data_IF_397076830855
#
_entry.id   IF_397076830855
#
_cell.length_a   1.000
_cell.length_b   1.000
_cell.length_c   1.000
_cell.angle_alpha   90.00
_cell.angle_beta   90.00
_cell.angle_gamma   90.00
#
_symmetry.space_group_name_H-M   'P 1'
#
loop_
_entity.id
_entity.type
_entity.pdbx_description
1 polymer ?
#
# COMPACT_ATOMS: atom_id res chain seq x y z
N UNK A 1 3.24 7.04 -9.21
CA UNK A 1 2.26 6.72 -10.13
C UNK A 1 2.85 5.71 -11.73
N UNK A 2 3.91 6.59 -11.72
CA UNK A 2 4.38 5.89 -13.17
C UNK A 2 5.17 4.68 -12.83
N UNK A 3 6.06 4.75 -11.50
CA UNK A 3 6.52 3.44 -11.22
C UNK A 3 5.75 1.83 -10.91
N UNK A 4 4.17 2.69 -10.20
CA UNK A 4 3.48 1.75 -10.05
C UNK A 4 2.65 1.28 -10.99
N UNK A 5 2.81 2.16 -12.50
CA UNK A 5 2.12 1.30 -13.52
C UNK A 5 3.19 0.41 -14.09
N UNK A 6 4.41 0.70 -14.21
CA UNK A 6 5.27 -0.25 -14.99
C UNK A 6 6.07 -0.91 -14.02
N UNK A 7 5.49 -1.57 -12.76
CA UNK A 7 5.80 -2.40 -11.89
C UNK A 7 5.90 -3.73 -12.62
N UNK A 8 5.32 -4.24 -13.60
CA UNK A 8 5.91 -5.17 -14.14
C UNK A 8 7.48 -5.31 -14.84
N UNK A 9 7.72 -4.30 -15.57
CA UNK A 9 8.72 -3.97 -15.98
C UNK A 9 9.71 -4.02 -14.99
N UNK A 10 9.76 -3.23 -13.86
CA UNK A 10 10.40 -2.84 -12.63
C UNK A 10 10.44 -4.40 -11.89
N UNK A 11 9.65 -5.16 -11.65
CA UNK A 11 10.31 -6.72 -10.94
C UNK A 11 10.62 -7.37 -10.98
N UNK A 12 11.29 -7.83 -12.21
CA UNK A 12 12.06 -8.99 -12.30
C UNK A 12 13.74 -8.10 -12.25
N UNK A 13 13.88 -6.97 -12.22
CA UNK A 13 15.23 -6.17 -11.82
C UNK A 13 15.07 -6.02 -10.01
N UNK A 14 14.20 -6.07 -9.41
CA UNK A 14 14.59 -6.45 -7.91
C UNK A 14 13.98 -6.63 -7.10
N UNK A 15 14.61 -7.09 -6.10
CA UNK A 15 14.65 -8.39 -5.05
C UNK A 15 13.49 -7.68 -4.16
N UNK A 16 13.23 -6.31 -4.10
CA UNK A 16 12.11 -6.01 -3.62
C UNK A 16 11.19 -4.68 -3.79
N UNK A 17 10.05 -4.53 -3.37
CA UNK A 17 9.41 -3.00 -3.09
C UNK A 17 9.37 -2.41 -2.11
N UNK A 18 8.97 -1.64 -1.68
CA UNK A 18 8.49 -0.66 -0.85
C UNK A 18 7.91 0.32 -1.69
N UNK A 19 6.45 0.60 -1.10
CA UNK A 19 5.44 1.24 -1.64
C UNK A 19 5.25 2.37 -0.76
N UNK A 20 5.46 3.57 -1.16
CA UNK A 20 5.29 4.81 0.17
C UNK A 20 3.69 5.34 -0.15
N UNK A 21 3.41 5.16 0.66
CA UNK A 21 1.63 5.49 0.56
C UNK A 21 1.71 6.93 0.34
N UNK A 22 1.80 7.40 1.25
CA UNK A 22 2.03 9.04 1.26
C UNK A 22 2.60 9.54 -0.05
N UNK A 23 3.51 9.26 -0.60
CA UNK A 23 4.02 9.66 -1.63
C UNK A 23 3.15 9.36 -3.13
N UNK A 24 2.70 8.14 -2.77
CA UNK A 24 2.28 7.84 -4.18
C UNK A 24 0.21 8.23 -4.01
N UNK A 25 0.06 8.39 -3.03
CA UNK A 25 -1.12 9.68 -2.73
C UNK A 25 -0.95 10.97 -3.13
N UNK A 26 -0.14 11.54 -3.09
CA UNK A 26 0.71 13.15 -3.09
C UNK A 26 0.41 12.99 -4.48
N UNK A 27 1.10 12.07 -5.13
CA UNK A 27 1.44 11.91 -6.89
C UNK A 27 -0.25 11.70 -7.49
N UNK A 28 -0.79 11.14 -6.82
CA UNK A 28 -1.77 10.39 -7.38
C UNK A 28 -2.74 11.14 -8.07
N UNK A 29 -3.07 12.03 -6.69
CA UNK A 29 -4.38 13.10 -6.64
C UNK A 29 -3.22 14.35 -6.71
N UNK A 30 -2.59 14.47 -7.32
CA UNK A 30 -2.25 16.27 -7.67
C UNK A 30 -2.11 16.92 -6.19
N UNK A 31 -1.87 16.00 -4.85
CA UNK A 31 -2.14 17.18 -3.52
C UNK A 31 -0.82 17.01 -2.94
N UNK A 32 -0.08 18.27 -2.30
CA UNK A 32 0.88 18.25 -1.82
C UNK A 32 0.77 19.06 -0.18
N UNK A 33 -0.61 18.95 0.04
CA UNK A 33 -1.21 19.26 1.45
C UNK A 33 -0.93 17.78 2.66
N UNK A 34 -0.86 18.09 3.79
CA UNK A 34 -0.95 17.07 4.43
C UNK A 34 -2.28 15.75 4.34
N UNK A 35 -3.59 16.40 4.40
CA UNK A 35 -4.90 15.96 4.03
C UNK A 35 -5.17 15.57 2.43
N UNK A 36 -4.71 15.09 1.83
CA UNK A 36 -4.80 14.52 0.54
C UNK A 36 -6.69 14.18 -0.19
N UNK A 37 -7.00 13.96 1.01
CA UNK A 37 -8.37 13.00 0.80
C UNK A 37 -9.58 14.16 0.65
N UNK A 38 -9.93 14.94 -0.43
CA UNK A 38 -11.46 15.32 -0.18
C UNK A 38 -12.59 14.53 0.60
N UNK A 39 -13.06 15.20 1.22
CA UNK A 39 -14.36 14.61 2.03
C UNK A 39 -15.19 14.44 1.38
N UNK A 40 -15.58 14.89 0.26
CA UNK A 40 -16.77 14.65 -0.73
C UNK A 40 -16.58 13.43 -1.58
N UNK A 41 -14.85 13.65 -1.65
CA UNK A 41 -14.52 12.15 -3.06
C UNK A 41 -13.48 10.95 -2.47
N UNK A 42 -13.38 10.87 -0.91
CA UNK A 42 -12.60 10.57 -0.49
C UNK A 42 -12.05 8.98 -0.84
N UNK A 43 -13.70 8.16 -1.33
CA UNK A 43 -13.63 7.02 -1.70
C UNK A 43 -13.18 6.74 -2.35
N UNK A 44 -13.52 7.37 -3.67
CA UNK A 44 -12.92 7.57 -5.31
C UNK A 44 -11.56 7.66 -5.03
N UNK A 45 -10.79 8.51 -3.98
CA UNK A 45 -9.55 8.68 -4.53
C UNK A 45 -8.75 7.65 -4.09
N UNK A 46 -9.50 6.94 -2.65
CA UNK A 46 -8.48 6.34 -2.08
C UNK A 46 -8.41 5.17 -3.21
N UNK A 47 -9.38 4.62 -3.44
CA UNK A 47 -9.72 3.91 -4.63
C UNK A 47 -8.93 3.48 -5.25
N UNK A 48 -8.15 4.99 -6.12
CA UNK A 48 -7.46 5.20 -7.60
C UNK A 48 -5.91 4.79 -6.53
N UNK A 49 -5.54 5.27 -5.36
CA UNK A 49 -4.59 4.78 -4.47
C UNK A 49 -4.16 3.42 -4.47
N UNK A 50 -5.50 2.79 -3.92
CA UNK A 50 -5.12 1.34 -3.37
C UNK A 50 -5.34 0.41 -4.53
N UNK A 51 -5.75 0.87 -5.84
CA UNK A 51 -5.16 -0.09 -7.30
C UNK A 51 -3.91 0.18 -7.58
N UNK A 52 -3.39 1.33 -7.42
CA UNK A 52 -2.00 1.50 -7.99
C UNK A 52 -1.24 0.65 -6.93
N UNK A 53 -1.32 0.53 -5.82
CA UNK A 53 -0.54 -0.33 -4.45
C UNK A 53 -1.00 -1.90 -4.87
N UNK A 54 -2.07 -2.13 -5.33
CA UNK A 54 -2.41 -3.19 -5.71
C UNK A 54 -2.02 -3.92 -6.93
N UNK A 55 -1.97 -2.80 -8.14
CA UNK A 55 -1.14 -3.56 -9.26
C UNK A 55 0.54 -3.81 -9.37
N UNK A 56 1.37 -2.63 -7.84
CA UNK A 56 2.52 -2.90 -7.86
C UNK A 56 2.71 -4.69 -6.93
N UNK A 57 1.56 -4.56 -5.96
CA UNK A 57 2.06 -5.74 -5.43
C UNK A 57 1.98 -6.80 -5.91
N UNK A 58 0.68 -6.91 -6.94
CA UNK A 58 0.66 -8.09 -8.06
C UNK A 58 1.79 -8.53 -8.58
N UNK A 59 2.35 -7.59 -9.44
CA UNK A 59 3.40 -7.23 -9.81
C UNK A 59 4.51 -8.20 -9.32
N UNK A 60 4.78 -7.29 -8.03
CA UNK A 60 6.27 -8.23 -7.49
C UNK A 60 6.12 -9.42 -6.71
N UNK A 61 4.41 -9.70 -6.55
CA UNK A 61 4.22 -11.44 -5.88
C UNK A 61 4.26 -12.20 -7.10
N UNK A 62 3.95 -12.10 -8.22
CA UNK A 62 4.71 -12.43 -9.56
C UNK A 62 5.96 -13.06 -10.08
N UNK A 63 6.55 -11.78 -9.71
CA UNK A 63 7.63 -12.13 -10.27
C UNK A 63 8.94 -12.76 -8.56
N UNK A 64 8.33 -12.76 -7.83
CA UNK A 64 8.94 -13.73 -6.86
C UNK A 64 9.70 -12.37 -6.02
N UNK A 65 9.23 -10.92 -5.84
CA UNK A 65 10.03 -10.02 -5.01
C UNK A 65 8.75 -10.03 -3.84
N UNK A 66 9.68 -9.31 -2.99
CA UNK A 66 9.13 -9.42 -2.00
C UNK A 66 8.63 -7.50 -1.49
N UNK A 67 7.20 -7.59 -0.93
CA UNK A 67 7.06 -6.24 -1.35
C UNK A 67 6.47 -5.69 -0.22
N UNK A 68 7.08 -4.48 0.68
CA UNK A 68 6.11 -3.97 1.54
C UNK A 68 5.56 -2.56 1.84
N UNK A 69 5.09 -1.85 2.31
CA UNK A 69 4.33 -0.89 2.63
C UNK A 69 4.90 0.76 3.75
N UNK A 70 4.83 1.66 3.45
CA UNK A 70 5.35 2.32 4.29
C UNK A 70 3.95 3.83 4.20
N UNK A 71 4.50 5.06 5.21
CA UNK A 71 3.72 6.15 5.21
C UNK A 71 2.23 5.60 5.99
N UNK A 72 1.13 6.59 6.10
CA UNK A 72 0.16 6.40 6.82
C UNK A 72 -0.67 5.37 6.50
N UNK A 73 -1.12 5.52 4.99
CA UNK A 73 -1.87 4.30 5.04
C UNK A 73 -1.64 2.76 5.30
N UNK A 74 0.07 2.56 5.76
CA UNK A 74 0.47 1.38 6.46
C UNK A 74 -0.46 0.94 7.96
N UNK A 75 -0.10 2.09 8.25
CA UNK A 75 -0.63 2.11 9.98
C UNK A 75 -2.46 1.82 10.49
N UNK A 76 -3.13 2.48 8.60
CA UNK A 76 -4.35 2.45 8.72
C UNK A 76 -5.00 0.64 8.83
N UNK A 77 -5.36 0.34 10.38
CA UNK A 77 -5.93 -0.60 10.43
C UNK A 77 -7.36 -1.65 9.38
N UNK A 78 -8.15 -0.45 9.39
CA UNK A 78 -9.06 -0.54 8.13
C UNK A 78 -8.54 -1.12 6.83
N UNK A 79 -7.24 -0.94 6.45
CA UNK A 79 -6.82 -1.63 4.89
C UNK A 79 -5.74 -2.60 5.27
N UNK A 80 -5.15 -2.89 6.53
CA UNK A 80 -4.17 -3.91 6.34
C UNK A 80 -4.86 -5.53 5.86
N UNK A 81 -6.36 -5.67 5.93
CA UNK A 81 -6.62 -6.39 5.03
C UNK A 81 -6.07 -6.77 3.88
N UNK A 82 -6.65 -5.93 3.00
CA UNK A 82 -6.56 -5.68 2.12
C UNK A 82 -5.24 -5.80 1.23
N UNK A 83 -4.46 -5.01 2.27
CA UNK A 83 -2.93 -5.18 2.01
C UNK A 83 -2.52 -6.53 1.58
N UNK A 84 -2.53 -7.16 3.29
CA UNK A 84 -2.33 -8.86 3.34
C UNK A 84 -2.64 -9.12 2.12
N UNK A 85 -3.99 -9.19 1.80
CA UNK A 85 -4.70 -9.92 0.05
C UNK A 85 -3.86 -9.77 -0.80
N UNK A 86 -3.30 -9.16 -0.58
CA UNK A 86 -2.61 -8.37 -2.31
C UNK A 86 -1.48 -8.95 -2.12
N UNK A 87 -0.80 -9.61 -1.25
CA UNK A 87 0.64 -10.29 -0.95
C UNK A 87 1.67 -9.77 -0.12
N UNK A 88 1.40 -7.53 0.75
CA UNK A 88 2.28 -7.36 1.12
C UNK A 88 2.46 -7.94 2.42
N UNK A 89 3.86 -8.01 2.92
CA UNK A 89 4.19 -9.17 4.18
C UNK A 89 4.59 -8.22 5.11
N UNK A 90 5.08 -6.95 4.56
CA UNK A 90 6.06 -6.03 5.53
C UNK A 90 5.39 -4.68 5.72
N UNK A 91 5.02 -4.15 7.07
CA UNK A 91 4.02 -2.92 7.52
C UNK A 91 5.29 -1.99 8.34
N UNK A 92 5.53 -1.23 7.50
CA UNK A 92 6.45 -0.28 8.19
C UNK A 92 5.74 1.09 8.44
N UNK A 93 5.25 0.97 9.90
CA UNK A 93 4.65 2.16 10.90
C UNK A 93 5.11 2.79 12.12
N UNK A 94 4.40 4.04 12.11
CA UNK A 94 4.97 4.74 13.38
C UNK A 94 5.19 3.91 14.24
N UNK A 95 6.01 4.02 15.16
CA UNK A 95 5.66 3.62 16.78
C UNK A 95 4.31 2.82 18.02
N UNK A 96 3.99 4.40 17.62
CA UNK A 96 2.24 4.32 17.92
C UNK A 96 1.42 3.58 17.39
N UNK A 97 1.58 2.89 16.46
CA UNK A 97 0.65 2.07 15.34
C UNK A 97 0.95 0.97 15.38
N UNK A 98 2.21 0.53 15.92
CA UNK A 98 3.32 -0.97 16.12
C UNK A 98 2.29 -2.07 16.61
N UNK A 99 1.73 -1.54 17.58
CA UNK A 99 1.02 -2.73 18.35
C UNK A 99 -0.49 -3.14 18.00
N UNK A 100 -1.32 -1.76 17.19
CA UNK A 100 -2.29 -2.32 17.07
C UNK A 100 -2.32 -2.77 15.30
N UNK A 101 -1.55 -2.14 14.65
CA UNK A 101 -1.06 -3.33 12.78
C UNK A 101 -0.64 -4.50 13.57
N UNK A 102 0.09 -4.57 14.50
CA UNK A 102 0.43 -6.27 14.53
C UNK A 102 -1.09 -6.72 14.76
N UNK A 103 -1.38 -6.81 15.97
CA UNK A 103 -2.70 -7.11 16.41
C UNK A 103 -3.66 -7.45 15.42
N UNK A 104 -3.68 -6.85 14.49
CA UNK A 104 -4.76 -6.71 13.42
C UNK A 104 -4.24 -7.50 12.55
N UNK A 105 -2.67 -7.95 12.22
CA UNK A 105 -2.64 -8.87 11.13
C UNK A 105 -2.41 -10.52 11.42
N UNK A 106 -3.16 -10.46 13.03
CA UNK A 106 -2.81 -11.68 13.36
C UNK A 106 -4.76 -11.96 13.32
N UNK A 107 -5.18 -10.77 12.85
CA UNK A 107 -6.61 -11.45 12.99
C UNK A 107 -7.32 -11.63 11.95
N UNK A 108 -6.64 -11.28 10.53
CA UNK A 108 -6.79 -11.33 9.37
C UNK A 108 -7.11 -12.67 8.68
N UNK A 109 -7.87 -13.12 8.25
CA UNK A 109 -8.23 -14.82 7.86
C UNK A 109 -7.76 -14.58 6.01
N UNK A 110 -6.91 -15.07 5.56
CA UNK A 110 -6.87 -14.60 4.59
C UNK A 110 -7.01 -16.00 3.68
N UNK A 111 -7.71 -17.28 4.53
CA UNK A 111 -8.21 -18.30 3.49
C UNK A 111 -9.48 -17.86 2.97
N UNK A 112 -10.17 -16.48 3.49
CA UNK A 112 -11.34 -16.57 2.54
C UNK A 112 -11.54 -15.59 1.51
#
# INVERSE_FOLDING_TARGET
>A
PAAAIISDCLAPMADFFIIDSDSIARHTLACYEEDCFSPDFADGQLEAVMRLIGNSARNAVKNGARIGICGSLAGDTSLTGDFLRMGIDNFCVTPDRLAEVRKRVTEVDLEV
#
